data_IF_437793787576
#
_entry.id   IF_437793787576
#
_cell.length_a   1.000
_cell.length_b   1.000
_cell.length_c   1.000
_cell.angle_alpha   90.00
_cell.angle_beta   90.00
_cell.angle_gamma   90.00
#
_symmetry.space_group_name_H-M   'P 1'
#
loop_
_entity.id
_entity.type
_entity.pdbx_description
1 polymer ?
#
# COMPACT_ATOMS: atom_id res chain seq x y z
N UNK A 1 22.27 1.91 -17.71
CA UNK A 1 21.56 1.58 -17.24
C UNK A 1 21.59 2.48 -15.92
N UNK A 2 21.28 3.76 -15.91
CA UNK A 2 21.11 5.17 -14.92
C UNK A 2 20.44 5.91 -15.56
N UNK A 3 19.80 6.47 -14.60
CA UNK A 3 18.79 7.94 -14.49
C UNK A 3 17.20 7.44 -14.79
N UNK A 4 16.85 6.39 -15.49
CA UNK A 4 15.32 6.02 -15.85
C UNK A 4 14.70 4.95 -14.88
N UNK A 5 15.81 3.95 -13.86
CA UNK A 5 15.03 3.32 -12.93
C UNK A 5 15.49 4.10 -11.55
N UNK A 6 15.78 5.31 -11.51
CA UNK A 6 15.75 6.61 -10.51
C UNK A 6 14.04 7.25 -10.51
N UNK A 7 13.38 7.58 -11.72
CA UNK A 7 12.73 8.28 -12.06
C UNK A 7 11.32 7.30 -11.12
N UNK A 8 11.45 5.82 -11.98
CA UNK A 8 10.50 4.61 -11.50
C UNK A 8 10.66 4.62 -9.58
N UNK A 9 11.79 4.29 -9.45
CA UNK A 9 12.37 4.13 -7.47
C UNK A 9 11.78 5.75 -6.77
N UNK A 10 11.28 6.72 -7.86
CA UNK A 10 11.05 7.76 -6.42
C UNK A 10 8.79 7.75 -6.60
N UNK A 11 8.63 6.51 -7.19
CA UNK A 11 7.15 5.72 -6.33
C UNK A 11 7.63 4.72 -5.38
N UNK A 12 8.43 5.53 -4.71
CA UNK A 12 8.50 4.42 -3.37
C UNK A 12 7.57 5.24 -2.57
N UNK A 13 7.08 3.95 -2.52
CA UNK A 13 5.52 3.28 -1.78
C UNK A 13 5.37 4.74 -0.52
N UNK A 14 4.56 5.90 -0.70
CA UNK A 14 4.05 6.53 -0.08
C UNK A 14 2.47 5.39 0.97
N UNK A 15 3.06 4.65 1.76
CA UNK A 15 2.89 4.43 2.76
C UNK A 15 1.82 5.66 3.43
N UNK A 16 0.94 6.45 2.49
CA UNK A 16 0.71 7.32 3.67
C UNK A 16 0.08 6.87 4.58
N UNK A 17 0.38 7.44 6.06
CA UNK A 17 -0.21 7.14 7.13
C UNK A 17 -1.03 8.13 7.16
N UNK A 18 -2.42 7.05 7.11
CA UNK A 18 -3.72 7.59 6.62
C UNK A 18 -4.53 8.44 7.23
N UNK A 19 -3.62 8.01 9.08
CA UNK A 19 -4.68 8.68 10.29
C UNK A 19 -3.87 9.66 10.61
N UNK A 20 -3.78 10.97 9.90
CA UNK A 20 -3.05 12.43 10.20
C UNK A 20 -3.83 13.22 10.71
N UNK A 21 -4.52 13.74 11.65
CA UNK A 21 -5.17 15.07 12.34
C UNK A 21 -4.48 16.25 13.04
N UNK A 22 -4.80 17.29 12.73
CA UNK A 22 -4.00 18.22 13.19
C UNK A 22 -3.63 18.41 14.51
N UNK A 23 -2.62 18.95 15.13
CA UNK A 23 -2.98 19.30 16.50
C UNK A 23 -2.36 21.07 16.63
N UNK A 24 -3.16 21.66 17.71
CA UNK A 24 -2.66 22.97 17.85
C UNK A 24 -2.14 22.54 19.11
N UNK A 25 -1.06 23.03 19.83
CA UNK A 25 0.12 23.66 20.44
C UNK A 25 0.11 24.72 21.55
N UNK A 26 -0.73 24.76 22.79
CA UNK A 26 -1.17 25.97 22.97
C UNK A 26 -0.05 26.32 24.50
N UNK A 27 1.03 27.12 23.94
CA UNK A 27 1.98 28.06 24.98
C UNK A 27 1.77 29.14 25.32
N UNK A 28 0.94 29.69 25.70
CA UNK A 28 1.02 30.97 26.29
C UNK A 28 2.23 31.47 26.83
N UNK A 29 2.57 30.80 27.48
CA UNK A 29 4.59 30.84 28.20
C UNK A 29 5.37 30.56 27.52
N UNK A 30 5.21 30.19 26.31
CA UNK A 30 6.69 30.43 25.31
C UNK A 30 7.52 29.36 25.51
N UNK A 31 7.46 28.44 25.91
CA UNK A 31 8.55 27.62 26.34
C UNK A 31 8.96 26.54 25.56
N UNK A 32 7.80 26.01 24.68
CA UNK A 32 8.31 25.03 23.81
C UNK A 32 9.72 25.45 22.19
N UNK A 33 10.47 26.29 22.51
CA UNK A 33 11.27 26.94 21.72
C UNK A 33 11.50 25.80 20.37
N UNK A 34 11.50 24.52 20.50
CA UNK A 34 12.04 23.75 19.85
C UNK A 34 11.09 23.49 18.66
N UNK A 35 9.48 23.81 18.68
CA UNK A 35 8.83 23.65 17.83
C UNK A 35 8.43 24.49 16.80
N UNK A 36 9.12 24.04 15.87
CA UNK A 36 9.21 24.82 14.72
C UNK A 36 7.42 25.71 13.77
N UNK A 37 8.06 27.01 14.06
CA UNK A 37 6.73 28.22 13.79
C UNK A 37 6.30 27.65 12.49
N UNK A 38 6.73 27.02 11.55
CA UNK A 38 5.97 27.41 10.07
C UNK A 38 6.38 25.87 9.48
N UNK A 39 5.08 25.01 10.30
CA UNK A 39 5.08 23.60 9.62
C UNK A 39 5.42 23.85 8.06
N UNK A 40 5.64 22.98 7.28
CA UNK A 40 5.09 22.83 6.06
C UNK A 40 4.18 22.17 6.03
N UNK A 41 2.95 22.97 5.16
CA UNK A 41 1.34 22.13 5.42
C UNK A 41 1.51 20.61 4.42
N UNK A 42 2.55 20.45 4.08
CA UNK A 42 2.50 19.08 3.29
C UNK A 42 3.43 18.64 4.27
N UNK A 43 4.34 18.76 4.68
CA UNK A 43 4.79 17.84 6.04
C UNK A 43 3.96 16.82 6.99
N UNK A 44 4.49 15.80 6.90
CA UNK A 44 3.90 14.74 8.02
C UNK A 44 4.60 14.75 9.18
N UNK A 45 4.22 14.60 10.52
CA UNK A 45 4.84 14.82 11.34
C UNK A 45 4.85 12.98 11.66
N UNK A 46 5.75 12.63 12.43
CA UNK A 46 5.81 10.63 12.79
C UNK A 46 5.09 10.84 14.20
N UNK A 47 4.38 9.86 14.82
CA UNK A 47 3.93 9.85 16.24
C UNK A 47 5.15 9.84 17.12
N UNK A 48 6.41 8.95 16.59
CA UNK A 48 7.82 9.33 17.21
C UNK A 48 7.94 10.32 17.61
N UNK A 49 8.31 11.36 16.70
CA UNK A 49 8.56 12.93 16.84
C UNK A 49 7.70 13.65 17.62
N UNK A 50 5.97 13.52 17.29
CA UNK A 50 5.26 13.70 18.08
C UNK A 50 5.88 13.99 19.68
N UNK A 51 6.03 12.45 19.72
CA UNK A 51 6.32 12.37 21.23
C UNK A 51 7.02 12.67 22.13
N UNK A 52 7.73 13.10 21.51
CA UNK A 52 9.50 13.87 21.85
C UNK A 52 9.02 15.01 22.21
N UNK A 53 7.89 15.98 21.62
CA UNK A 53 7.04 17.44 21.76
C UNK A 53 6.35 16.90 23.16
N UNK A 54 6.00 16.07 23.45
CA UNK A 54 5.21 15.74 24.52
C UNK A 54 5.56 15.58 25.59
N UNK A 55 6.92 14.94 25.79
CA UNK A 55 7.73 14.18 26.25
C UNK A 55 8.24 15.78 26.87
N UNK A 56 8.83 16.97 25.71
CA UNK A 56 9.17 18.41 26.33
C UNK A 56 7.95 18.97 27.25
N UNK A 57 6.96 19.13 26.76
CA UNK A 57 6.36 20.01 27.51
C UNK A 57 5.42 19.10 28.74
N UNK A 58 5.35 17.86 29.16
CA UNK A 58 5.63 17.00 30.01
C UNK A 58 7.22 17.58 30.94
N UNK A 59 8.09 17.85 30.64
CA UNK A 59 9.31 18.60 31.44
C UNK A 59 9.28 20.29 31.83
N UNK A 60 8.40 20.61 30.91
CA UNK A 60 8.66 22.52 30.93
C UNK A 60 7.30 22.86 31.54
N UNK A 61 6.05 22.00 31.96
CA UNK A 61 4.82 22.61 32.31
C UNK A 61 4.43 22.12 33.72
N UNK A 62 3.74 22.39 34.56
CA UNK A 62 3.42 21.86 35.47
C UNK A 62 2.06 21.11 35.90
N UNK A 63 1.36 22.06 34.31
CA UNK A 63 -0.38 21.38 34.01
C UNK A 63 -0.60 21.22 32.74
N UNK A 64 -0.45 19.61 32.15
CA UNK A 64 -1.30 19.98 30.77
C UNK A 64 -2.63 19.39 30.59
N UNK A 65 -3.55 20.57 29.80
CA UNK A 65 -4.80 20.42 29.22
C UNK A 65 -4.70 20.11 27.78
N UNK A 66 -5.42 19.13 28.00
CA UNK A 66 -5.64 17.72 26.68
C UNK A 66 -7.57 18.67 26.24
N UNK A 67 -6.99 19.56 25.36
CA UNK A 67 -8.84 19.65 24.08
C UNK A 67 -8.86 18.56 23.36
N UNK A 68 -9.92 17.88 23.36
CA UNK A 68 -10.45 16.57 22.38
C UNK A 68 -11.64 16.41 21.59
N UNK A 69 -11.52 16.88 20.13
CA UNK A 69 -12.75 16.87 19.52
C UNK A 69 -13.12 15.11 18.97
N UNK A 70 -14.63 14.90 19.02
CA UNK A 70 -14.82 13.16 18.51
C UNK A 70 -14.29 13.28 17.04
N UNK A 71 -14.49 14.64 15.89
CA UNK A 71 -13.95 14.28 14.74
C UNK A 71 -13.32 15.62 14.66
N UNK A 72 -11.88 15.42 14.05
CA UNK A 72 -11.13 16.88 13.40
C UNK A 72 -10.41 17.02 12.19
N UNK A 73 -10.35 17.74 11.57
CA UNK A 73 -9.75 17.84 10.29
C UNK A 73 -9.01 19.28 9.95
N UNK A 74 -8.18 19.22 8.82
CA UNK A 74 -7.81 20.88 8.08
C UNK A 74 -8.80 21.05 7.57
N UNK A 75 -9.58 20.76 7.31
CA UNK A 75 -11.00 21.57 6.39
C UNK A 75 -11.58 22.67 7.30
N UNK A 76 -12.23 21.59 8.64
CA UNK A 76 -11.90 22.52 9.82
C UNK A 76 -11.78 23.88 9.96
N UNK A 77 -10.60 23.69 9.89
CA UNK A 77 -9.17 25.12 9.96
C UNK A 77 -9.89 25.90 9.25
N UNK A 78 -9.78 25.49 7.93
CA UNK A 78 -10.22 26.42 6.37
C UNK A 78 -11.57 27.20 5.86
N UNK A 79 -12.47 26.03 6.44
CA UNK A 79 -13.86 26.74 6.81
C UNK A 79 -13.95 27.69 7.13
N UNK A 80 -14.74 28.70 6.53
CA UNK A 80 -14.88 30.28 6.89
C UNK A 80 -16.77 30.15 6.10
N UNK A 81 -17.39 31.48 7.21
CA UNK A 81 -18.65 31.40 7.42
C UNK A 81 -18.21 32.75 7.46
N UNK A 82 -19.88 33.44 7.40
CA UNK A 82 -20.24 34.56 7.40
C UNK A 82 -19.27 35.78 8.33
N UNK A 83 -18.92 34.90 9.70
CA UNK A 83 -18.07 35.86 10.62
C UNK A 83 -16.74 36.03 10.04
N UNK A 84 -16.43 34.96 9.50
CA UNK A 84 -14.87 34.33 9.54
C UNK A 84 -14.34 33.05 9.71
N UNK A 85 -12.62 32.68 10.03
CA UNK A 85 -12.69 31.90 10.74
C UNK A 85 -13.53 31.33 12.13
N UNK A 86 -14.15 29.92 12.19
CA UNK A 86 -14.70 29.54 13.46
C UNK A 86 -13.55 29.60 14.61
N UNK A 87 -12.35 29.59 14.43
CA UNK A 87 -11.11 29.81 15.22
C UNK A 87 -10.87 30.92 15.17
N UNK A 88 -10.82 31.83 16.03
CA UNK A 88 -10.70 33.07 15.88
C UNK A 88 -9.88 33.36 17.25
N UNK A 89 -9.97 32.98 18.85
CA UNK A 89 -8.93 33.17 19.19
C UNK A 89 -7.43 32.31 19.51
N UNK A 90 -7.29 31.01 18.74
CA UNK A 90 -6.55 30.25 18.06
C UNK A 90 -5.90 31.18 16.95
N UNK A 91 -6.65 31.88 16.25
CA UNK A 91 -5.92 32.65 15.18
C UNK A 91 -5.07 33.42 15.91
N UNK A 92 -5.79 34.84 16.83
CA UNK A 92 -4.91 35.20 17.46
C UNK A 92 -3.84 35.05 18.12
N UNK A 93 -3.72 33.57 18.33
CA UNK A 93 -2.83 33.10 19.65
C UNK A 93 -1.58 32.60 18.68
N UNK A 94 -1.85 32.34 17.22
CA UNK A 94 -1.17 31.67 16.33
C UNK A 94 0.11 33.11 15.87
N UNK A 95 -0.60 34.07 15.31
CA UNK A 95 -0.32 35.77 14.96
C UNK A 95 0.76 36.31 16.44
N UNK A 96 0.64 35.42 17.73
CA UNK A 96 1.15 36.32 19.08
C UNK A 96 2.28 35.29 19.44
N UNK A 97 2.00 33.88 18.50
CA UNK A 97 3.14 32.90 18.85
C UNK A 97 2.96 32.75 20.09
N UNK A 98 1.65 32.49 21.17
CA UNK A 98 1.58 31.88 21.84
C UNK A 98 0.75 30.60 21.22
N UNK A 99 0.06 29.98 20.06
CA UNK A 99 -0.14 29.08 19.87
C UNK A 99 0.92 28.39 18.64
N UNK A 100 0.94 27.05 18.40
CA UNK A 100 1.66 26.20 17.39
C UNK A 100 0.60 25.45 16.83
N UNK A 101 1.04 25.75 15.25
CA UNK A 101 0.02 24.87 14.28
C UNK A 101 1.12 23.53 13.73
N UNK A 102 0.37 22.17 14.04
CA UNK A 102 0.84 21.10 13.26
C UNK A 102 -0.28 20.40 12.32
N UNK A 103 0.18 20.56 11.05
CA UNK A 103 -0.49 20.01 10.27
C UNK A 103 -1.55 18.86 9.57
N UNK A 104 -0.16 18.22 10.03
CA UNK A 104 -0.55 16.97 10.04
C UNK A 104 0.23 15.89 11.08
N UNK A 105 -0.15 15.52 12.04
CA UNK A 105 0.58 14.79 12.92
C UNK A 105 -0.20 13.25 13.25
N UNK A 106 0.61 12.09 12.84
CA UNK A 106 0.16 10.60 12.83
C UNK A 106 -0.67 10.60 14.27
N UNK A 107 -1.62 10.07 14.56
CA UNK A 107 -2.30 9.38 15.69
C UNK A 107 -2.32 10.40 16.73
N UNK A 108 -2.32 11.40 17.14
CA UNK A 108 -1.29 12.32 18.27
C UNK A 108 -2.42 11.95 19.87
N UNK A 109 -3.75 11.77 19.24
CA UNK A 109 -4.21 11.41 20.52
C UNK A 109 -4.20 10.21 21.11
N UNK A 110 -3.61 9.15 20.09
CA UNK A 110 -3.05 7.90 20.65
C UNK A 110 -1.92 8.14 21.51
N UNK A 111 -1.06 8.96 20.74
CA UNK A 111 0.08 9.05 21.43
C UNK A 111 -0.22 9.44 22.91
N UNK A 112 -1.09 11.06 23.05
CA UNK A 112 -1.38 11.43 24.25
C UNK A 112 -1.94 10.41 25.29
N UNK A 113 -2.98 9.86 24.87
CA UNK A 113 -3.90 8.89 25.11
C UNK A 113 -2.54 7.75 26.35
N UNK A 114 -1.57 7.39 25.54
CA UNK A 114 -0.33 6.70 26.07
C UNK A 114 0.17 7.01 26.98
N UNK A 115 0.67 8.68 26.94
CA UNK A 115 1.05 9.23 27.97
C UNK A 115 0.54 9.73 29.17
N UNK A 116 -0.65 10.02 28.30
CA UNK A 116 -1.93 10.30 29.75
C UNK A 116 -2.58 9.66 29.75
N UNK A 117 -2.90 8.53 30.53
CA UNK A 117 -4.03 7.28 30.60
C UNK A 117 -5.05 8.28 31.03
N UNK A 118 -5.91 8.08 29.97
CA UNK A 118 -7.64 9.20 30.55
C UNK A 118 -7.93 8.20 32.05
N UNK A 119 -8.05 8.95 32.82
CA UNK A 119 -8.93 8.26 34.14
C UNK A 119 -10.11 9.21 34.74
N UNK A 120 -10.98 8.78 35.39
CA UNK A 120 -12.56 9.16 35.08
C UNK A 120 -12.02 10.48 36.42
N UNK A 121 -11.39 10.89 36.93
CA UNK A 121 -11.12 11.93 37.70
C UNK A 121 -10.20 12.86 36.98
N UNK A 122 -9.66 12.69 35.58
CA UNK A 122 -9.31 13.63 34.96
C UNK A 122 -9.85 13.93 33.66
N UNK A 123 -11.20 13.40 33.62
CA UNK A 123 -12.11 13.74 32.08
C UNK A 123 -13.46 14.80 32.54
N UNK A 124 -13.49 15.87 31.66
CA UNK A 124 -14.40 17.02 31.95
C UNK A 124 -15.25 16.82 30.40
N UNK A 125 -16.01 16.72 30.55
CA UNK A 125 -17.15 17.67 29.42
C UNK A 125 -17.54 18.73 29.23
N UNK A 126 -17.11 19.77 28.40
CA UNK A 126 -17.88 21.06 28.10
C UNK A 126 -18.97 20.99 27.38
N UNK A 127 -20.32 22.04 28.01
CA UNK A 127 -21.71 22.12 27.24
C UNK A 127 -20.90 23.89 27.06
N UNK A 128 -21.80 24.10 25.48
CA UNK A 128 -21.78 25.37 25.82
C UNK A 128 -22.70 26.14 26.72
N UNK A 129 -22.33 27.48 27.20
CA UNK A 129 -22.79 28.19 28.33
C UNK A 129 -23.01 28.17 29.47
N UNK A 130 -21.81 26.97 30.46
CA UNK A 130 -22.06 26.74 31.85
C UNK A 130 -20.42 26.73 31.55
N UNK A 131 -19.18 27.27 31.39
CA UNK A 131 -18.08 27.16 32.47
C UNK A 131 -18.05 27.23 33.78
N UNK A 132 -18.74 26.52 34.37
CA UNK A 132 -18.79 26.43 35.79
C UNK A 132 -17.59 25.48 36.42
N UNK A 133 -16.39 25.35 36.12
CA UNK A 133 -15.68 24.30 35.73
C UNK A 133 -15.04 24.61 36.95
N UNK A 134 -15.61 23.80 38.18
CA UNK A 134 -14.52 23.52 39.47
C UNK A 134 -13.69 22.11 38.57
N UNK A 135 -12.72 22.27 38.02
CA UNK A 135 -11.70 21.65 37.12
C UNK A 135 -11.06 21.50 37.95
N UNK A 136 -10.40 22.41 38.89
CA UNK A 136 -9.19 22.56 39.63
C UNK A 136 -9.30 21.55 40.84
N UNK A 137 -8.64 20.36 40.89
CA UNK A 137 -8.04 19.68 42.10
C UNK A 137 -6.32 19.53 41.85
N UNK A 138 -6.14 20.31 42.85
CA UNK A 138 -4.70 20.71 43.15
C UNK A 138 -3.80 19.38 42.70
N UNK A 139 -4.00 18.42 42.96
CA UNK A 139 -3.25 17.53 42.75
C UNK A 139 -3.13 16.96 41.22
N UNK A 140 -3.70 17.19 40.53
CA UNK A 140 -3.73 16.65 39.07
C UNK A 140 -2.62 17.33 38.37
N UNK A 141 -2.14 16.70 37.52
CA UNK A 141 -0.59 16.94 36.69
C UNK A 141 -1.34 17.30 35.14
N UNK A 142 -2.48 16.74 34.57
CA UNK A 142 -3.37 16.47 33.35
C UNK A 142 -4.73 16.76 33.45
N UNK A 143 -5.56 16.96 32.14
CA UNK A 143 -6.77 17.52 32.06
C UNK A 143 -7.12 16.95 30.58
N UNK A 144 -8.25 15.91 30.53
CA UNK A 144 -8.91 16.01 29.01
C UNK A 144 -10.09 16.42 29.13
N UNK A 145 -10.49 17.31 28.07
CA UNK A 145 -11.93 18.44 28.25
C UNK A 145 -12.18 17.40 26.71
N UNK A 146 -13.06 17.00 27.05
CA UNK A 146 -14.60 16.92 25.60
C UNK A 146 -15.42 17.26 25.34
N UNK A 147 -15.53 18.41 24.11
CA UNK A 147 -16.81 18.71 23.65
C UNK A 147 -18.05 18.03 23.40
N UNK A 148 -19.40 18.79 23.98
CA UNK A 148 -20.26 17.97 24.35
C UNK A 148 -21.48 18.99 23.14
N UNK A 149 -21.48 18.19 22.04
CA UNK A 149 -22.27 19.35 20.82
C UNK A 149 -23.63 19.61 21.35
N UNK A 150 -24.59 20.13 20.85
CA UNK A 150 -25.85 20.32 20.47
C UNK A 150 -26.19 19.97 19.40
N UNK A 151 -27.57 19.41 18.88
CA UNK A 151 -27.40 18.31 17.51
C UNK A 151 -28.06 19.25 16.78
N UNK A 152 -28.35 20.79 17.13
CA UNK A 152 -29.41 21.64 15.97
C UNK A 152 -28.29 22.82 15.20
N UNK A 153 -26.72 23.14 15.43
CA UNK A 153 -26.37 23.57 15.56
C UNK A 153 -24.98 23.28 14.05
N UNK A 154 -24.90 24.09 13.78
CA UNK A 154 -23.49 24.24 12.38
C UNK A 154 -22.40 23.32 13.01
N UNK A 155 -21.51 23.11 11.96
CA UNK A 155 -20.33 22.48 12.13
C UNK A 155 -19.43 24.03 12.60
N UNK A 156 -19.06 24.30 12.20
CA UNK A 156 -18.89 26.32 12.00
C UNK A 156 -19.07 27.50 13.47
N UNK A 157 -20.72 26.62 13.99
CA UNK A 157 -21.34 27.24 14.73
C UNK A 157 -20.33 26.33 16.18
N UNK A 158 -20.68 25.62 16.71
CA UNK A 158 -20.11 24.19 17.15
C UNK A 158 -18.45 24.82 17.60
N UNK A 159 -17.50 24.43 16.71
CA UNK A 159 -16.28 24.77 16.56
C UNK A 159 -15.87 26.56 17.04
N UNK A 160 -16.94 27.37 16.28
CA UNK A 160 -16.60 28.55 17.79
C UNK A 160 -17.18 28.37 18.75
N UNK A 161 -17.99 27.85 19.43
CA UNK A 161 -17.86 27.58 20.77
C UNK A 161 -16.62 27.09 21.31
N UNK A 162 -16.47 25.87 20.83
CA UNK A 162 -15.35 24.93 21.22
C UNK A 162 -14.05 26.05 21.81
N UNK A 163 -13.44 27.10 20.37
CA UNK A 163 -12.87 28.15 20.47
C UNK A 163 -12.88 29.09 21.59
N UNK A 164 -13.82 29.48 22.10
CA UNK A 164 -14.14 30.06 23.46
C UNK A 164 -14.22 29.54 24.42
N UNK A 165 -14.58 27.96 24.38
CA UNK A 165 -14.10 26.90 25.66
C UNK A 165 -13.31 27.30 25.97
N UNK A 166 -12.16 26.98 24.72
CA UNK A 166 -10.63 26.69 25.40
C UNK A 166 -10.05 27.85 25.78
N UNK A 167 -10.47 28.77 25.03
CA UNK A 167 -9.94 30.13 26.10
C UNK A 167 -10.02 30.83 27.59
N UNK A 168 -11.48 30.39 27.46
CA UNK A 168 -12.00 30.70 28.56
C UNK A 168 -11.21 29.42 29.93
N UNK A 169 -11.03 28.06 29.62
CA UNK A 169 -10.55 27.11 30.31
C UNK A 169 -8.90 27.63 30.81
N UNK A 170 -8.11 27.82 29.31
CA UNK A 170 -7.16 27.72 29.85
C UNK A 170 -6.69 29.38 30.80
N UNK A 171 -7.43 30.79 30.16
CA UNK A 171 -7.51 31.24 31.32
C UNK A 171 -7.34 31.17 32.60
N UNK A 172 -8.75 30.80 32.67
CA UNK A 172 -8.85 29.87 34.68
C UNK A 172 -7.68 28.92 34.53
N UNK A 173 -7.52 28.09 34.47
CA UNK A 173 -6.38 27.35 34.95
C UNK A 173 -4.78 28.67 34.88
N UNK A 174 -4.26 29.10 33.83
CA UNK A 174 -3.60 30.10 34.00
C UNK A 174 -3.39 30.83 35.30
N UNK A 175 -4.70 31.42 35.75
CA UNK A 175 -4.72 32.26 36.94
C UNK A 175 -4.75 31.40 38.18
N UNK A 176 -5.02 30.27 38.18
CA UNK A 176 -4.66 29.33 39.50
C UNK A 176 -3.08 28.61 39.57
N UNK A 177 -2.78 27.88 38.51
CA UNK A 177 -1.51 27.44 38.46
C UNK A 177 -0.07 28.26 38.48
N UNK A 178 -0.09 29.03 38.70
CA UNK A 178 0.98 30.04 38.85
C UNK A 178 1.90 29.81 38.20
N UNK A 179 2.46 29.23 37.25
CA UNK A 179 3.20 28.06 36.61
C UNK A 179 2.79 27.96 34.89
N UNK A 180 3.93 27.73 33.99
CA UNK A 180 3.68 27.11 32.81
C UNK A 180 2.41 26.29 32.59
N UNK A 181 1.67 26.40 31.74
CA UNK A 181 0.70 25.63 31.60
C UNK A 181 0.68 25.21 30.16
N UNK A 182 0.95 24.05 29.16
CA UNK A 182 0.49 23.40 28.11
C UNK A 182 -0.47 22.91 27.58
N UNK A 183 -1.25 23.31 26.71
CA UNK A 183 -2.34 22.95 26.34
C UNK A 183 -2.16 22.19 25.03
N UNK A 184 -3.11 21.05 24.28
CA UNK A 184 -2.78 20.40 23.59
C UNK A 184 -4.13 20.33 22.74
N UNK A 185 -4.43 20.45 21.38
CA UNK A 185 -5.71 20.44 20.96
C UNK A 185 -6.04 19.60 19.74
N UNK A 186 -6.45 18.95 20.15
CA UNK A 186 -7.38 17.63 18.22
C UNK A 186 -8.36 16.54 18.45
N UNK A 187 -8.28 16.26 17.67
CA UNK A 187 -9.49 15.21 17.20
C UNK A 187 -9.10 13.62 17.60
N UNK A 188 -10.34 12.82 17.72
CA UNK A 188 -10.09 11.27 17.71
C UNK A 188 -9.54 10.53 16.62
N UNK A 189 -10.57 10.95 15.84
CA UNK A 189 -10.73 10.64 14.22
C UNK A 189 -10.74 11.78 12.92
N UNK A 190 -9.72 11.54 12.09
CA UNK A 190 -10.01 12.41 11.13
C UNK A 190 -11.14 12.45 10.18
N UNK A 191 -12.20 12.93 9.54
CA UNK A 191 -13.71 12.62 9.16
C UNK A 191 -13.20 12.59 7.93
N UNK A 192 -11.97 12.89 7.30
CA UNK A 192 -11.58 12.94 5.94
C UNK A 192 -11.26 11.63 5.74
N UNK A 193 -11.90 10.49 5.77
CA UNK A 193 -11.60 8.89 5.16
C UNK A 193 -11.31 9.27 3.84
N UNK A 194 -9.63 9.14 3.85
CA UNK A 194 -9.06 8.70 2.54
C UNK A 194 -9.45 7.40 2.55
N UNK A 195 -10.64 6.72 1.47
CA UNK A 195 -10.90 4.96 1.61
C UNK A 195 -9.80 4.28 1.94
N UNK A 196 -10.40 3.59 3.01
CA UNK A 196 -8.87 2.58 3.50
C UNK A 196 -9.57 1.28 1.96
N UNK A 197 -8.43 1.91 1.24
CA UNK A 197 -8.11 0.64 0.13
C UNK A 197 -7.76 -0.42 1.03
N UNK A 198 -8.39 -1.09 1.69
CA UNK A 198 -8.40 -1.94 2.57
C UNK A 198 -8.77 -3.07 1.16
N UNK A 199 -7.26 -3.50 0.42
CA UNK A 199 -7.34 -5.12 -0.34
C UNK A 199 -8.07 -5.70 0.90
N UNK A 200 -9.22 -5.70 0.96
CA UNK A 200 -9.92 -7.14 1.42
C UNK A 200 -9.40 -7.94 1.01
N UNK A 201 -8.25 -8.69 1.40
CA UNK A 201 -7.76 -9.74 0.98
C UNK A 201 -9.35 -10.28 0.44
N UNK A 202 -9.22 -10.33 -1.19
CA UNK A 202 -10.34 -11.17 -1.63
C UNK A 202 -10.49 -12.29 -0.85
N UNK A 203 -11.98 -12.06 0.02
CA UNK A 203 -12.22 -13.12 0.30
C UNK A 203 -12.28 -14.56 -0.69
N UNK A 204 -11.37 -15.61 -0.46
CA UNK A 204 -11.17 -16.61 -1.51
C UNK A 204 -12.87 -16.69 -1.95
N UNK A 205 -13.37 -16.61 -2.97
CA UNK A 205 -15.05 -17.06 -2.98
C UNK A 205 -14.37 -18.23 -3.04
N UNK A 206 -15.67 -19.15 -2.46
CA UNK A 206 -14.97 -20.55 -2.28
C UNK A 206 -14.82 -20.88 -3.68
N UNK A 207 -14.30 -21.50 -4.05
CA UNK A 207 -13.51 -21.36 -5.68
C UNK A 207 -14.71 -22.65 -5.98
N UNK A 208 -15.47 -22.31 -6.86
CA UNK A 208 -16.35 -23.10 -7.09
C UNK A 208 -15.30 -23.84 -8.33
N UNK A 209 -15.26 -25.27 -7.23
CA UNK A 209 -14.53 -25.89 -8.24
C UNK A 209 -14.91 -26.71 -9.06
N UNK A 210 -14.67 -26.18 -10.41
CA UNK A 210 -15.56 -26.39 -11.83
C UNK A 210 -15.02 -27.89 -11.80
N UNK A 211 -15.79 -28.77 -12.20
CA UNK A 211 -15.10 -30.42 -12.03
C UNK A 211 -14.34 -30.94 -13.08
N UNK A 212 -12.84 -30.51 -12.59
CA UNK A 212 -11.85 -30.76 -13.24
C UNK A 212 -11.38 -31.73 -13.18
N UNK A 213 -10.10 -32.69 -14.10
CA UNK A 213 -9.43 -33.52 -14.01
C UNK A 213 -7.79 -33.44 -14.02
N UNK A 214 -7.84 -34.25 -12.50
CA UNK A 214 -6.20 -33.90 -12.31
C UNK A 214 -5.71 -35.20 -12.25
N UNK A 215 -4.51 -35.41 -13.45
CA UNK A 215 -3.57 -36.38 -13.71
C UNK A 215 -2.07 -36.44 -13.23
N UNK A 216 -2.23 -37.34 -12.86
CA UNK A 216 -0.67 -37.53 -11.43
C UNK A 216 0.28 -38.23 -12.75
N UNK A 217 1.29 -38.01 -13.31
CA UNK A 217 2.39 -38.85 -13.56
C UNK A 217 3.73 -38.92 -12.93
N UNK A 218 4.59 -40.01 -13.18
CA UNK A 218 5.91 -39.86 -12.80
C UNK A 218 7.08 -38.46 -12.86
N UNK A 219 6.80 -38.07 -14.02
CA UNK A 219 7.42 -36.90 -14.10
C UNK A 219 6.56 -35.24 -14.05
N UNK A 220 5.14 -35.63 -14.32
CA UNK A 220 4.77 -34.13 -14.00
C UNK A 220 2.89 -34.42 -13.51
N UNK A 221 2.47 -33.33 -12.90
CA UNK A 221 1.39 -33.29 -12.66
C UNK A 221 0.21 -32.04 -13.41
N UNK A 222 -0.83 -32.53 -13.65
CA UNK A 222 -1.60 -31.84 -14.46
C UNK A 222 -3.20 -31.55 -13.74
N UNK A 223 -3.97 -30.54 -14.20
CA UNK A 223 -5.03 -30.23 -13.57
C UNK A 223 -5.59 -29.53 -15.24
N UNK A 224 -6.55 -30.36 -15.62
CA UNK A 224 -7.30 -29.73 -16.89
C UNK A 224 -8.90 -29.53 -16.39
N UNK A 225 -9.49 -28.20 -17.01
CA UNK A 225 -10.96 -28.09 -16.64
C UNK A 225 -11.73 -27.39 -18.13
N UNK A 226 -12.43 -28.32 -18.80
CA UNK A 226 -13.10 -27.90 -19.43
C UNK A 226 -12.31 -28.52 -20.98
N UNK A 227 -12.42 -29.69 -20.76
CA UNK A 227 -11.79 -30.00 -22.09
C UNK A 227 -12.87 -30.76 -23.20
N UNK A 228 -13.13 -30.28 -24.17
CA UNK A 228 -13.64 -30.30 -25.24
C UNK A 228 -13.64 -29.95 -27.09
N UNK A 229 -14.20 -30.95 -28.04
CA UNK A 229 -13.83 -31.27 -28.87
C UNK A 229 -14.74 -30.40 -29.75
N UNK A 230 -14.16 -29.70 -30.65
CA UNK A 230 -15.64 -28.71 -31.36
C UNK A 230 -15.40 -29.40 -33.07
N UNK A 231 -16.52 -29.49 -33.82
CA UNK A 231 -16.48 -30.10 -34.95
C UNK A 231 -17.81 -29.35 -35.93
N UNK A 232 -17.73 -28.91 -36.90
CA UNK A 232 -18.22 -27.26 -36.96
C UNK A 232 -19.58 -27.01 -35.81
N UNK A 233 -20.46 -26.67 -35.29
CA UNK A 233 -21.47 -26.49 -34.55
C UNK A 233 -21.96 -27.44 -33.28
N UNK A 234 -21.11 -28.72 -33.57
CA UNK A 234 -20.68 -29.74 -32.34
C UNK A 234 -19.81 -29.41 -31.29
N UNK A 235 -20.57 -29.70 -30.22
CA UNK A 235 -19.03 -29.72 -28.95
C UNK A 235 -19.64 -31.25 -28.40
N UNK A 236 -18.22 -31.64 -28.09
CA UNK A 236 -18.11 -33.01 -27.06
C UNK A 236 -17.25 -32.99 -26.41
N UNK A 237 -17.73 -32.82 -24.94
CA UNK A 237 -16.84 -33.15 -23.44
C UNK A 237 -16.00 -33.89 -23.06
N UNK A 238 -15.14 -33.80 -22.54
CA UNK A 238 -14.31 -35.17 -22.45
C UNK A 238 -14.22 -34.54 -21.00
N UNK A 239 -15.21 -35.39 -19.71
CA UNK A 239 -14.47 -35.18 -17.98
C UNK A 239 -14.20 -36.37 -17.74
N UNK A 240 -13.84 -37.51 -18.49
CA UNK A 240 -13.12 -38.46 -17.68
C UNK A 240 -11.39 -38.01 -17.58
N UNK A 241 -10.84 -39.06 -16.61
CA UNK A 241 -9.55 -38.88 -16.66
C UNK A 241 -8.65 -40.01 -17.59
N UNK A 242 -8.14 -38.84 -18.41
CA UNK A 242 -6.91 -39.34 -19.16
C UNK A 242 -6.01 -40.23 -18.54
N UNK A 243 -5.31 -41.80 -19.13
CA UNK A 243 -4.61 -42.29 -18.68
C UNK A 243 -3.28 -41.87 -19.52
N UNK A 244 -2.18 -41.61 -18.65
CA UNK A 244 -0.59 -41.64 -19.19
C UNK A 244 -0.27 -42.82 -19.63
N UNK A 245 -0.25 -42.79 -20.95
CA UNK A 245 0.46 -43.95 -21.99
C UNK A 245 1.99 -44.33 -21.84
N UNK A 246 2.68 -42.98 -22.25
CA UNK A 246 4.00 -43.20 -22.23
C UNK A 246 4.78 -41.92 -21.36
N UNK A 247 6.08 -42.04 -20.80
CA UNK A 247 6.77 -41.16 -20.45
C UNK A 247 8.12 -41.60 -20.65
N UNK A 248 8.28 -40.24 -21.55
CA UNK A 248 9.76 -40.63 -21.99
C UNK A 248 10.80 -39.42 -21.47
N UNK A 249 11.65 -39.67 -21.03
CA UNK A 249 12.99 -38.79 -20.26
C UNK A 249 14.28 -38.59 -21.00
N UNK A 250 14.22 -37.78 -21.89
CA UNK A 250 16.02 -37.28 -22.40
C UNK A 250 16.35 -35.91 -21.43
N UNK A 251 17.64 -36.03 -21.51
CA UNK A 251 18.88 -35.14 -20.72
C UNK A 251 17.81 -34.05 -19.91
N UNK A 252 17.68 -33.12 -20.58
CA UNK A 252 16.89 -32.14 -20.58
C UNK A 252 15.66 -32.54 -21.06
N UNK A 253 14.63 -33.11 -21.33
CA UNK A 253 13.46 -33.29 -21.95
C UNK A 253 12.62 -34.16 -21.35
N UNK A 254 11.49 -33.78 -21.00
CA UNK A 254 10.37 -34.40 -20.70
C UNK A 254 9.11 -34.84 -21.76
N UNK A 255 9.10 -35.65 -22.20
CA UNK A 255 7.93 -36.20 -22.76
C UNK A 255 6.36 -37.06 -22.43
N UNK A 256 4.91 -36.33 -22.05
CA UNK A 256 4.20 -36.85 -21.80
C UNK A 256 3.41 -37.10 -22.06
N UNK A 257 2.42 -38.79 -22.39
CA UNK A 257 1.70 -38.67 -23.75
C UNK A 257 0.17 -39.37 -22.54
N UNK A 258 -0.88 -38.67 -22.75
CA UNK A 258 -1.59 -38.99 -22.51
C UNK A 258 -2.70 -39.39 -23.44
N UNK A 259 -3.54 -40.46 -22.87
CA UNK A 259 -5.35 -41.05 -23.94
C UNK A 259 -6.40 -40.35 -23.34
N UNK A 260 -7.11 -39.90 -24.06
CA UNK A 260 -8.08 -40.16 -24.04
C UNK A 260 -9.09 -41.22 -24.95
N UNK A 261 -10.13 -41.24 -24.76
CA UNK A 261 -11.35 -42.79 -25.78
C UNK A 261 -10.89 -42.15 -27.03
N UNK A 262 -10.53 -41.18 -27.82
CA UNK A 262 -10.57 -40.91 -29.01
C UNK A 262 -9.60 -39.93 -29.57
N UNK A 263 -8.36 -39.76 -28.79
CA UNK A 263 -7.22 -39.01 -28.77
C UNK A 263 -6.53 -39.12 -27.87
N UNK A 264 -4.72 -38.50 -28.50
CA UNK A 264 -3.75 -38.53 -27.18
C UNK A 264 -3.26 -37.49 -27.30
N UNK A 265 -2.87 -36.72 -26.33
CA UNK A 265 -2.15 -35.55 -26.22
C UNK A 265 -0.80 -35.76 -25.49
N UNK A 266 0.36 -34.98 -26.64
CA UNK A 266 1.79 -35.22 -26.18
C UNK A 266 2.12 -33.75 -25.71
N UNK A 267 2.35 -33.97 -24.10
CA UNK A 267 3.37 -32.80 -23.70
C UNK A 267 4.73 -32.81 -24.46
N UNK A 268 5.51 -31.53 -24.66
CA UNK A 268 7.08 -31.84 -24.52
C UNK A 268 7.54 -30.68 -23.58
N UNK A 269 8.75 -30.91 -22.62
CA UNK A 269 9.01 -30.02 -21.89
C UNK A 269 10.36 -30.05 -21.63
N UNK A 270 10.94 -29.08 -21.84
CA UNK A 270 12.16 -28.59 -21.89
C UNK A 270 12.91 -28.12 -20.50
N UNK A 271 13.36 -28.95 -19.87
CA UNK A 271 14.51 -28.23 -18.62
C UNK A 271 15.61 -27.77 -18.64
N UNK A 272 15.38 -26.19 -17.72
CA UNK A 272 16.99 -25.33 -17.54
C UNK A 272 17.48 -25.10 -15.92
N UNK A 273 18.37 -24.88 -15.92
CA UNK A 273 19.05 -24.66 -14.75
C UNK A 273 18.45 -24.59 -13.39
N UNK A 274 16.97 -23.43 -13.51
CA UNK A 274 16.88 -22.51 -12.43
C UNK A 274 14.59 -22.50 -13.15
N UNK A 275 14.47 -23.32 -14.41
CA UNK A 275 12.91 -23.03 -14.29
C UNK A 275 13.37 -24.32 -15.62
N UNK A 276 11.60 -24.62 -15.87
CA UNK A 276 11.10 -25.59 -16.74
C UNK A 276 10.22 -24.66 -17.74
N UNK A 277 10.12 -25.24 -19.06
CA UNK A 277 9.44 -24.42 -20.12
C UNK A 277 8.45 -25.64 -20.98
N UNK A 278 7.41 -25.70 -20.66
CA UNK A 278 6.65 -26.64 -21.81
C UNK A 278 6.44 -25.79 -22.96
N UNK A 279 7.17 -26.49 -23.95
CA UNK A 279 7.31 -26.07 -25.37
C UNK A 279 6.16 -26.43 -26.28
N UNK A 280 5.50 -27.50 -26.32
CA UNK A 280 4.57 -27.55 -27.51
C UNK A 280 3.47 -28.37 -26.74
N UNK A 281 2.18 -29.12 -27.28
CA UNK A 281 1.05 -29.95 -27.03
C UNK A 281 1.01 -30.36 -28.61
N UNK A 282 1.29 -31.75 -28.77
CA UNK A 282 0.43 -32.11 -29.94
C UNK A 282 -0.95 -33.19 -29.33
N UNK A 283 -1.55 -32.74 -30.60
CA UNK A 283 -3.02 -34.06 -30.86
C UNK A 283 -2.33 -35.05 -31.59
N UNK A 284 -2.90 -35.93 -30.78
CA UNK A 284 -2.63 -37.59 -31.91
C UNK A 284 -3.90 -38.33 -31.90
N UNK A 285 -4.52 -38.78 -33.37
CA UNK A 285 -5.09 -39.50 -33.48
C UNK A 285 -4.76 -41.12 -34.02
N UNK A 286 -4.87 -42.25 -33.95
CA UNK A 286 -4.70 -43.36 -34.16
C UNK A 286 -3.25 -43.77 -33.79
N UNK A 287 -2.29 -42.67 -33.66
CA UNK A 287 -0.54 -42.65 -33.15
C UNK A 287 -0.33 -41.91 -34.16
N UNK A 288 -0.61 -41.29 -34.71
CA UNK A 288 -0.08 -40.00 -35.77
C UNK A 288 -0.57 -38.38 -35.43
N UNK A 289 0.42 -37.88 -35.31
CA UNK A 289 0.66 -36.16 -35.23
C UNK A 289 -0.36 -35.80 -36.17
N UNK A 290 -2.03 -34.82 -35.43
CA UNK A 290 -2.84 -34.24 -36.23
C UNK A 290 -2.41 -32.74 -35.72
N UNK A 291 -2.25 -32.66 -35.13
CA UNK A 291 -2.06 -30.80 -35.08
C UNK A 291 -1.17 -30.68 -33.31
N UNK A 292 -0.58 -29.43 -33.54
CA UNK A 292 0.76 -28.63 -32.57
C UNK A 292 0.31 -27.84 -32.66
N UNK A 293 0.50 -27.23 -31.05
CA UNK A 293 0.32 -25.55 -30.30
C UNK A 293 1.32 -25.31 -29.72
N UNK A 294 2.17 -24.45 -29.76
CA UNK A 294 3.64 -24.14 -29.25
C UNK A 294 2.75 -23.49 -28.31
N UNK A 295 3.07 -23.83 -26.97
CA UNK A 295 2.65 -22.75 -25.23
C UNK A 295 3.56 -22.05 -24.85
N UNK A 296 5.53 -22.61 -25.18
CA UNK A 296 6.25 -21.39 -24.88
C UNK A 296 6.32 -21.01 -23.75
N UNK A 297 5.35 -21.53 -22.26
CA UNK A 297 5.19 -21.20 -21.33
C UNK A 297 6.22 -22.07 -20.24
N UNK A 298 6.42 -20.98 -18.73
CA UNK A 298 7.01 -22.29 -18.22
C UNK A 298 7.30 -21.22 -16.46
N UNK A 299 7.68 -22.19 -15.72
CA UNK A 299 8.01 -21.86 -14.29
C UNK A 299 9.34 -21.85 -13.96
N UNK A 300 9.36 -21.37 -12.52
CA UNK A 300 10.78 -21.81 -11.52
C UNK A 300 10.21 -23.47 -11.05
N UNK A 301 11.39 -24.51 -10.87
CA UNK A 301 11.13 -25.75 -10.20
C UNK A 301 10.30 -26.22 -8.83
N UNK A 302 10.14 -25.11 -8.51
CA UNK A 302 8.81 -24.99 -7.17
C UNK A 302 7.35 -24.63 -7.16
N UNK A 303 7.46 -24.41 -8.57
CA UNK A 303 6.32 -23.56 -8.99
C UNK A 303 4.96 -24.38 -10.08
N UNK A 304 4.02 -23.82 -10.13
CA UNK A 304 3.34 -24.61 -11.31
C UNK A 304 2.70 -23.66 -12.24
N UNK A 305 2.61 -23.87 -13.55
CA UNK A 305 2.06 -22.69 -14.37
C UNK A 305 0.35 -22.61 -13.98
N UNK A 306 -0.40 -22.00 -14.06
CA UNK A 306 -1.96 -21.97 -14.27
C UNK A 306 -2.62 -21.10 -15.38
N UNK A 307 -3.19 -21.48 -16.02
CA UNK A 307 -3.93 -20.40 -17.02
C UNK A 307 -5.29 -20.76 -16.91
N UNK A 308 -5.60 -19.89 -17.39
CA UNK A 308 -7.52 -19.54 -18.14
C UNK A 308 -7.78 -19.02 -19.41
N UNK A 309 -6.48 -18.62 -19.91
CA UNK A 309 -6.29 -18.67 -21.82
C UNK A 309 -6.66 -20.15 -22.36
N UNK A 310 -7.84 -20.41 -23.20
CA UNK A 310 -7.45 -22.25 -23.79
C UNK A 310 -6.74 -22.21 -24.48
N UNK A 311 -6.20 -23.42 -24.20
CA UNK A 311 -5.00 -24.05 -25.55
C UNK A 311 -6.15 -24.85 -26.35
N UNK A 312 -6.14 -24.46 -27.63
CA UNK A 312 -6.89 -24.79 -28.70
C UNK A 312 -5.79 -25.42 -29.66
N UNK A 313 -6.09 -26.44 -30.23
CA UNK A 313 -5.59 -27.59 -31.22
C UNK A 313 -6.32 -27.94 -31.93
N UNK A 314 -6.00 -27.15 -33.28
CA UNK A 314 -6.71 -27.84 -34.61
C UNK A 314 -5.78 -28.94 -34.91
N UNK A 315 -6.80 -29.68 -35.40
CA UNK A 315 -6.80 -31.01 -36.05
C UNK A 315 -6.41 -30.59 -37.55
N UNK A 316 -5.74 -30.64 -38.12
CA UNK A 316 -5.02 -30.40 -39.78
C UNK A 316 -5.86 -31.30 -40.53
N UNK A 317 -6.58 -32.64 -40.18
CA UNK A 317 -7.11 -33.60 -41.56
C UNK A 317 -8.39 -33.08 -41.53
N UNK A 318 -9.23 -32.80 -40.39
CA UNK A 318 -10.59 -32.86 -40.94
C UNK A 318 -11.22 -31.27 -40.27
N UNK A 319 -10.10 -30.51 -39.51
CA UNK A 319 -10.41 -29.17 -39.19
C UNK A 319 -11.53 -29.16 -38.23
N UNK A 320 -11.54 -29.88 -37.12
CA UNK A 320 -12.25 -29.94 -35.91
C UNK A 320 -11.09 -29.53 -34.91
N UNK A 321 -11.09 -28.95 -33.39
CA UNK A 321 -10.62 -28.27 -32.60
C UNK A 321 -10.23 -28.61 -31.42
N UNK A 322 -9.75 -29.16 -30.67
CA UNK A 322 -9.86 -29.96 -29.19
C UNK A 322 -9.37 -28.27 -28.39
N UNK A 323 -10.00 -28.15 -27.45
CA UNK A 323 -10.07 -27.18 -26.25
C UNK A 323 -10.02 -27.59 -25.24
N UNK A 324 -9.23 -26.67 -24.44
CA UNK A 324 -9.07 -26.94 -22.77
C UNK A 324 -8.97 -25.91 -22.46
N UNK A 325 -10.05 -25.48 -21.79
CA UNK A 325 -10.46 -23.91 -21.14
C UNK A 325 -9.79 -23.44 -20.18
N UNK A 326 -9.23 -24.53 -19.07
CA UNK A 326 -8.05 -23.98 -18.12
C UNK A 326 -7.51 -25.27 -18.27
N UNK A 327 -5.90 -24.76 -17.77
CA UNK A 327 -5.11 -25.87 -17.33
C UNK A 327 -3.92 -25.66 -16.18
N UNK A 328 -3.65 -26.26 -15.30
CA UNK A 328 -2.44 -25.65 -14.79
C UNK A 328 -1.15 -27.09 -14.62
N UNK A 329 0.13 -27.18 -14.37
CA UNK A 329 1.23 -27.74 -15.19
C UNK A 329 2.17 -27.47 -14.07
N UNK A 330 2.55 -28.69 -13.88
CA UNK A 330 3.95 -28.68 -12.56
C UNK A 330 4.26 -29.97 -13.27
N UNK A 331 5.83 -30.46 -13.83
CA UNK A 331 6.76 -31.20 -13.82
C UNK A 331 7.88 -31.50 -12.96
N UNK A 332 8.00 -32.49 -12.17
CA UNK A 332 9.12 -32.92 -11.35
C UNK A 332 10.52 -32.42 -11.57
N UNK A 333 11.24 -32.64 -10.64
CA UNK A 333 12.93 -32.10 -11.26
C UNK A 333 13.28 -33.63 -11.09
N UNK A 334 13.83 -34.62 -11.85
CA UNK A 334 14.15 -35.65 -11.87
C UNK A 334 15.39 -35.25 -11.54
N UNK A 335 16.23 -36.55 -10.37
CA UNK A 335 17.42 -37.13 -10.00
C UNK A 335 18.62 -37.24 -11.02
N UNK A 336 18.53 -37.35 -12.27
CA UNK A 336 19.01 -37.55 -13.49
C UNK A 336 19.80 -36.32 -13.70
N UNK A 337 19.51 -34.59 -13.50
CA UNK A 337 20.24 -33.43 -13.83
C UNK A 337 20.77 -33.03 -12.58
N UNK A 338 21.86 -34.17 -11.88
CA UNK A 338 22.28 -34.04 -11.05
C UNK A 338 23.51 -34.43 -10.88
N UNK A 339 24.31 -34.99 -11.78
CA UNK A 339 25.82 -36.08 -12.26
C UNK A 339 26.49 -35.01 -12.99
N UNK A 340 26.23 -33.43 -13.63
CA UNK A 340 26.87 -33.35 -14.42
C UNK A 340 27.93 -32.11 -13.16
N UNK A 341 27.48 -31.75 -11.84
CA UNK A 341 28.36 -30.51 -11.06
C UNK A 341 29.03 -31.36 -9.81
N UNK A 342 29.73 -32.56 -10.05
CA UNK A 342 30.87 -33.04 -8.90
C UNK A 342 32.30 -33.62 -9.98
N UNK A 343 32.73 -32.20 -10.72
CA UNK A 343 33.76 -32.37 -10.77
C UNK A 343 34.88 -31.60 -9.38
N UNK A 344 36.03 -32.57 -9.18
CA UNK A 344 36.98 -31.86 -8.21
C UNK A 344 36.71 -31.77 -6.90
N UNK A 345 37.00 -32.09 -5.76
CA UNK A 345 38.16 -32.10 -4.97
C UNK A 345 37.90 -33.40 -3.89
N UNK A 346 39.09 -33.84 -3.61
CA UNK A 346 39.52 -34.98 -2.89
C UNK A 346 39.51 -34.35 -1.61
N UNK A 347 39.73 -35.21 -0.79
CA UNK A 347 40.32 -35.40 1.04
C UNK A 347 39.75 -34.78 2.22
N UNK A 348 39.23 -36.26 2.83
CA UNK A 348 39.60 -36.31 4.30
C UNK A 348 38.17 -36.00 5.26
N UNK A 349 38.14 -36.77 5.93
CA UNK A 349 37.77 -37.80 7.05
C UNK A 349 37.49 -37.30 8.59
N UNK A 350 36.40 -37.85 8.62
CA UNK A 350 36.19 -38.10 10.54
C UNK A 350 35.47 -37.13 11.86
N UNK A 351 33.95 -37.48 11.82
CA UNK A 351 34.05 -37.78 13.35
C UNK A 351 33.59 -36.50 14.41
N UNK A 352 32.46 -36.85 15.23
CA UNK A 352 32.11 -37.10 16.30
C UNK A 352 30.93 -35.93 16.94
N UNK A 353 30.18 -36.37 17.21
CA UNK A 353 28.57 -36.00 17.80
C UNK A 353 29.29 -34.85 19.10
N UNK A 354 28.29 -33.56 19.26
CA UNK A 354 27.42 -33.63 20.68
C UNK A 354 26.75 -32.52 20.51
N UNK A 355 25.52 -33.19 20.51
CA UNK A 355 24.56 -32.20 21.45
C UNK A 355 24.75 -30.43 21.97
N UNK A 356 23.81 -29.51 21.63
CA UNK A 356 23.47 -28.90 22.60
C UNK A 356 22.66 -27.56 22.05
N UNK A 357 20.83 -27.60 22.39
CA UNK A 357 20.30 -26.48 22.65
C UNK A 357 20.36 -25.21 22.11
N UNK A 358 18.96 -25.25 21.60
CA UNK A 358 17.94 -24.21 21.31
C UNK A 358 18.49 -22.59 20.82
N UNK A 359 17.36 -21.97 19.93
CA UNK A 359 17.41 -20.24 19.84
C UNK A 359 17.97 -19.90 18.85
N UNK A 360 17.92 -19.99 17.54
CA UNK A 360 17.35 -18.72 16.67
C UNK A 360 16.47 -18.40 15.69
N UNK A 361 15.62 -18.21 15.52
CA UNK A 361 15.63 -17.01 13.71
C UNK A 361 16.31 -17.58 12.64
N UNK A 362 15.53 -18.11 11.73
CA UNK A 362 15.68 -17.75 10.08
C UNK A 362 14.65 -19.02 9.69
N UNK A 363 13.39 -18.26 8.88
CA UNK A 363 12.60 -19.46 7.67
C UNK A 363 13.76 -19.35 6.95
N UNK A 364 15.35 -19.97 6.40
CA UNK A 364 15.90 -20.51 5.43
C UNK A 364 15.93 -21.52 5.29
N UNK A 365 15.23 -22.82 4.90
CA UNK A 365 15.91 -24.17 4.83
C UNK A 365 14.62 -24.87 4.53
N UNK A 366 13.49 -24.56 3.82
CA UNK A 366 12.29 -25.61 3.29
C UNK A 366 12.49 -25.78 2.22
N UNK A 367 13.93 -26.39 1.43
CA UNK A 367 13.92 -26.66 0.09
C UNK A 367 14.09 -28.73 -0.25
N UNK A 368 14.57 -28.62 1.42
CA UNK A 368 15.31 -30.25 0.94
C UNK A 368 14.00 -31.34 1.33
N UNK A 369 13.08 -31.13 1.44
CA UNK A 369 11.85 -32.12 1.90
C UNK A 369 10.85 -32.56 1.00
N UNK A 370 10.24 -31.74 0.06
CA UNK A 370 8.93 -32.60 -0.74
C UNK A 370 9.24 -32.89 -1.79
N UNK A 371 10.42 -33.68 -2.37
CA UNK A 371 10.31 -34.08 -3.59
C UNK A 371 9.68 -35.84 -3.37
N UNK A 372 9.18 -36.22 -2.86
CA UNK A 372 8.32 -37.48 -2.74
C UNK A 372 6.83 -36.90 -2.92
N UNK A 373 6.21 -36.99 -3.79
CA UNK A 373 4.82 -37.04 -4.36
C UNK A 373 4.08 -36.50 -2.88
N UNK A 374 3.96 -35.63 -2.97
CA UNK A 374 2.94 -34.42 -2.45
C UNK A 374 1.72 -34.64 -3.68
N UNK A 375 0.91 -35.24 -3.82
CA UNK A 375 0.27 -35.14 -4.91
C UNK A 375 -0.78 -33.70 -5.05
N UNK A 376 -0.05 -32.56 -4.49
CA UNK A 376 -0.53 -31.11 -4.76
C UNK A 376 0.60 -30.33 -5.89
N UNK A 377 0.02 -29.31 -6.02
CA UNK A 377 0.67 -28.40 -7.23
C UNK A 377 1.25 -27.38 -5.80
N UNK A 378 2.60 -27.13 -6.32
CA UNK A 378 3.41 -25.96 -5.88
C UNK A 378 2.82 -24.48 -5.79
N UNK A 379 3.43 -23.29 -5.77
CA UNK A 379 2.98 -22.44 -6.04
C UNK A 379 2.42 -21.95 -7.10
N UNK A 380 1.41 -21.52 -7.69
CA UNK A 380 1.01 -21.05 -9.09
C UNK A 380 1.89 -19.50 -9.47
N UNK A 381 2.22 -19.30 -10.71
CA UNK A 381 2.85 -18.44 -11.67
C UNK A 381 1.16 -18.41 -12.87
N UNK A 382 0.38 -17.25 -13.10
CA UNK A 382 -0.18 -17.18 -13.69
C UNK A 382 0.28 -16.49 -15.04
N UNK A 383 -0.69 -17.33 -16.17
CA UNK A 383 -0.17 -17.09 -17.29
C UNK A 383 -0.83 -15.46 -17.73
N UNK A 384 0.10 -14.79 -18.51
CA UNK A 384 -0.64 -13.48 -18.82
C UNK A 384 0.55 -12.40 -17.67
N UNK A 385 1.20 -11.42 -19.00
CA UNK A 385 1.82 -10.51 -17.71
C UNK A 385 0.60 -9.48 -17.55
N UNK A 386 1.06 -8.85 -16.49
CA UNK A 386 -0.07 -7.90 -15.66
C UNK A 386 -0.36 -7.10 -16.11
N UNK A 387 0.39 -6.47 -17.75
CA UNK A 387 0.25 -5.52 -18.77
C UNK A 387 0.99 -6.29 -20.07
N UNK A 388 0.03 -6.24 -21.31
CA UNK A 388 0.43 -7.22 -22.49
C UNK A 388 1.13 -5.74 -23.39
N UNK A 389 2.00 -6.51 -24.11
CA UNK A 389 3.21 -5.15 -25.10
C UNK A 389 2.36 -3.65 -25.72
N UNK A 390 0.88 -4.17 -26.15
CA UNK A 390 0.14 -3.07 -26.55
C UNK A 390 -0.27 -1.96 -25.53
N UNK A 391 -0.65 -2.72 -24.04
CA UNK A 391 -1.06 -1.91 -23.04
C UNK A 391 0.37 -0.85 -22.33
N UNK A 392 1.49 -1.72 -22.48
CA UNK A 392 2.75 -1.15 -22.24
C UNK A 392 3.45 -0.20 -23.01
N UNK A 393 2.76 -0.28 -24.10
CA UNK A 393 3.25 0.72 -25.25
C UNK A 393 2.67 2.00 -24.99
N UNK A 394 1.15 1.68 -25.33
CA UNK A 394 0.07 3.08 -24.65
C UNK A 394 0.15 3.80 -23.26
N UNK A 395 0.68 3.00 -22.28
CA UNK A 395 0.73 3.15 -21.04
C UNK A 395 2.11 4.40 -21.58
N UNK A 396 3.29 3.88 -22.18
CA UNK A 396 4.69 4.65 -22.34
C UNK A 396 4.18 6.17 -22.78
N UNK A 397 3.51 6.08 -24.00
CA UNK A 397 2.86 6.78 -24.52
C UNK A 397 2.09 8.14 -23.91
N UNK A 398 0.83 7.87 -23.41
CA UNK A 398 0.33 8.27 -22.22
C UNK A 398 1.03 9.27 -21.57
N UNK A 399 1.81 8.65 -20.58
CA UNK A 399 2.78 9.06 -19.53
C UNK A 399 3.89 10.32 -20.44
N UNK A 400 4.46 10.10 -21.85
CA UNK A 400 4.75 11.10 -22.48
C UNK A 400 4.56 12.22 -22.67
N UNK A 401 2.81 12.28 -23.10
CA UNK A 401 1.75 13.16 -23.14
C UNK A 401 1.55 14.07 -22.00
N UNK A 402 1.12 13.24 -21.05
CA UNK A 402 1.51 13.54 -19.75
C UNK A 402 2.32 14.83 -18.85
N UNK A 403 3.62 14.31 -19.57
CA UNK A 403 5.07 15.17 -19.36
C UNK A 403 4.74 16.37 -20.06
N UNK A 404 4.95 16.25 -21.06
CA UNK A 404 4.62 17.14 -22.37
C UNK A 404 3.45 18.79 -21.99
N UNK A 405 2.15 18.10 -21.49
CA UNK A 405 1.10 18.35 -21.04
C UNK A 405 1.53 19.43 -19.40
N UNK A 406 2.27 18.81 -18.70
CA UNK A 406 2.07 19.18 -17.48
C UNK A 406 3.50 20.33 -17.49
N UNK A 407 4.81 20.04 -18.50
CA UNK A 407 5.36 21.00 -18.85
C UNK A 407 4.93 22.73 -19.30
N UNK A 408 3.89 22.45 -20.15
CA UNK A 408 3.45 23.43 -20.36
C UNK A 408 2.37 24.21 -19.34
N UNK A 409 1.54 23.20 -18.46
CA UNK A 409 1.01 24.15 -17.90
C UNK A 409 2.02 24.77 -16.48
N UNK A 410 3.19 23.97 -16.13
CA UNK A 410 4.22 25.03 -15.18
C UNK A 410 4.80 25.84 -16.00
N UNK A 411 4.59 25.94 -17.55
CA UNK A 411 5.06 27.47 -18.07
C UNK A 411 4.17 28.65 -18.20
N UNK A 412 3.16 28.10 -18.33
CA UNK A 412 1.69 29.13 -18.33
C UNK A 412 1.43 29.50 -16.60
N UNK A 413 1.91 28.84 -15.82
CA UNK A 413 1.81 29.38 -14.14
C UNK A 413 2.79 30.18 -13.96
N UNK A 414 4.25 30.25 -14.65
CA UNK A 414 5.50 31.17 -14.74
C UNK A 414 4.91 32.32 -15.48
N UNK A 415 3.84 32.55 -16.39
CA UNK A 415 3.41 34.04 -16.74
C UNK A 415 3.34 35.18 -15.63
N UNK A 416 4.28 36.26 -15.55
CA UNK A 416 4.37 37.43 -14.65
C UNK A 416 3.64 38.28 -15.52
N UNK A 417 2.50 38.91 -14.79
CA UNK A 417 2.29 40.08 -15.44
C UNK A 417 3.35 41.59 -15.38
N UNK A 418 3.76 42.07 -16.32
CA UNK A 418 4.10 43.24 -15.67
C UNK A 418 3.85 44.14 -14.88
N UNK A 419 4.25 44.49 -13.86
CA UNK A 419 3.77 45.67 -12.98
C UNK A 419 4.05 47.07 -13.03
N UNK A 420 4.45 47.21 -14.22
CA UNK A 420 4.57 48.65 -14.68
C UNK A 420 3.95 49.23 -15.89
N UNK A 421 2.84 49.16 -15.61
CA UNK A 421 2.14 50.39 -16.82
C UNK A 421 2.69 51.54 -17.01
N UNK A 422 3.77 51.98 -18.07
CA UNK A 422 4.23 53.62 -17.77
C UNK A 422 2.76 54.55 -17.96
N UNK A 423 2.24 55.25 -16.82
CA UNK A 423 1.09 56.49 -16.52
C UNK A 423 2.09 57.29 -18.24
N UNK A 424 1.04 57.45 -18.98
CA UNK A 424 1.20 58.67 -19.80
C UNK A 424 1.16 60.06 -18.97
N UNK A 425 0.47 59.89 -18.55
CA UNK A 425 0.44 61.21 -17.51
C UNK A 425 1.13 61.58 -16.07
N UNK A 426 2.29 60.40 -15.93
CA UNK A 426 3.41 60.48 -14.86
C UNK A 426 4.16 62.17 -15.23
N UNK A 427 4.19 62.48 -14.09
CA UNK A 427 5.13 63.85 -14.39
C UNK A 427 6.47 63.78 -14.29
N UNK A 428 7.36 64.72 -15.37
CA UNK A 428 8.66 64.05 -15.74
C UNK A 428 9.11 64.43 -14.50
N UNK A 429 10.83 63.51 -14.32
CA UNK A 429 11.46 63.56 -12.95
C UNK A 429 12.37 65.26 -13.15
N UNK A 430 12.23 66.06 -12.28
CA UNK A 430 12.87 67.36 -12.48
C UNK A 430 13.50 67.01 -11.36
N UNK A 431 15.31 66.76 -12.12
CA UNK A 431 16.48 66.60 -11.31
C UNK A 431 16.47 68.46 -10.89
N UNK A 432 16.52 68.56 -9.95
CA UNK A 432 17.10 69.94 -9.35
C UNK A 432 18.58 69.54 -9.04
N UNK A 433 19.03 70.68 -9.79
CA UNK A 433 20.76 70.40 -9.79
C UNK A 433 20.35 71.12 -8.48
N UNK A 434 21.15 70.85 -7.27
CA UNK A 434 21.86 71.70 -5.91
C UNK A 434 22.95 72.51 -6.59
N UNK A 435 22.94 73.71 -6.29
CA UNK A 435 23.52 75.12 -6.77
C UNK A 435 23.99 74.53 -5.42
N UNK A 436 25.81 74.08 -5.19
CA UNK A 436 26.94 74.44 -4.29
C UNK A 436 27.45 75.39 -4.14
N UNK A 437 28.00 76.48 -3.90
CA UNK A 437 28.73 77.41 -4.04
C UNK A 437 29.35 77.91 -2.06
#
# INVERSE_FOLDING_TARGET
>A
MSKLAIYFLLLSSVRAERDTTPVFILDYDKQLKNVNEKGNPFDKMKSSDFSKIVDDAMRLSRIIIIFVEDSFCSEDISVKDKYGSPFYHLGLGLKEKQVKYLPAVSQPYNTLKRKFPPKDVNIFYLSDGNAQLNLYDHRLDYYYIYFKDNKNESRASKLKGHDLSMKEVLLVMHQIAKKPIIGFYTGKVNPVMVEKINFKSVKTYPIHRHPGVTISSSGALFRFIGVYSTIGNRRSMFSQIPLVTEESWQKDQLITRMAYTDFELEFTFDFQKERWIVESVALLEGGEEVGRTSLRAGAPWSWSYTCSEPIVLVNLRDGSALTISHYQIQPFKNNFLKDDDKGESLDDDESSASDRSQRDDSGIDDYRRNANNSGKFGKSINCGPYFNAPILAGLMVTAFCIGILTYGVVSMYNLRANNRYDDQHGKPLVIAAEAGH
#
